data_IF_214949631653
#
_entry.id   IF_214949631653
#
_cell.length_a   1.000
_cell.length_b   1.000
_cell.length_c   1.000
_cell.angle_alpha   90.00
_cell.angle_beta   90.00
_cell.angle_gamma   90.00
#
_symmetry.space_group_name_H-M   'P 1'
#
loop_
_entity.id
_entity.type
_entity.pdbx_description
1 polymer ?
#
# COMPACT_ATOMS: atom_id res chain seq x y z
N UNK A 1 -21.01 -8.15 3.48
CA UNK A 1 -20.22 -8.50 2.33
C UNK A 1 -18.36 -8.76 2.10
N UNK A 2 -17.85 -8.25 2.62
CA UNK A 2 -16.06 -8.06 3.05
C UNK A 2 -15.47 -9.34 3.57
N UNK A 3 -16.79 -9.76 4.91
CA UNK A 3 -16.45 -10.67 5.50
C UNK A 3 -16.59 -12.12 4.78
N UNK A 4 -17.60 -12.08 3.88
CA UNK A 4 -18.02 -13.12 3.29
C UNK A 4 -16.88 -14.15 1.67
N UNK A 5 -16.21 -12.39 1.46
CA UNK A 5 -15.46 -12.26 0.59
C UNK A 5 -14.22 -13.29 1.38
N UNK A 6 -13.74 -12.40 2.38
CA UNK A 6 -12.44 -12.87 2.90
C UNK A 6 -12.86 -14.88 3.43
N UNK A 7 -13.30 -14.89 3.63
CA UNK A 7 -14.01 -16.43 3.90
C UNK A 7 -13.65 -17.34 2.95
N UNK A 8 -14.36 -16.79 1.80
CA UNK A 8 -14.30 -17.59 0.48
C UNK A 8 -12.97 -17.40 -0.01
N UNK A 9 -12.09 -16.64 0.23
CA UNK A 9 -11.00 -16.64 -0.52
C UNK A 9 -9.63 -17.35 0.64
N UNK A 10 -10.20 -17.21 2.00
CA UNK A 10 -9.60 -18.56 2.43
C UNK A 10 -9.85 -19.80 2.30
N UNK A 11 -10.73 -20.43 2.20
CA UNK A 11 -11.67 -21.44 1.82
C UNK A 11 -10.75 -22.23 0.72
N UNK A 12 -10.80 -21.18 -0.25
CA UNK A 12 -9.71 -21.51 -1.79
C UNK A 12 -8.59 -21.63 -1.33
N UNK A 13 -8.11 -21.24 -1.03
CA UNK A 13 -6.14 -21.17 -0.45
C UNK A 13 -6.16 -22.52 0.32
N UNK A 14 -7.29 -22.77 1.18
CA UNK A 14 -7.03 -23.81 1.98
C UNK A 14 -6.93 -25.61 0.69
N UNK A 15 -8.41 -25.46 -0.14
CA UNK A 15 -8.28 -26.61 -0.96
C UNK A 15 -6.71 -26.18 -1.51
N UNK A 16 -6.60 -25.63 -2.00
CA UNK A 16 -5.67 -25.34 -3.29
C UNK A 16 -4.24 -26.39 -2.38
N UNK A 17 -4.08 -25.52 -1.26
CA UNK A 17 -2.95 -26.06 -0.51
C UNK A 17 -3.14 -27.82 -0.13
N UNK A 18 -4.15 -27.86 -0.12
CA UNK A 18 -4.94 -29.81 0.22
C UNK A 18 -4.66 -30.77 -0.86
N UNK A 19 -5.14 -30.11 -2.34
CA UNK A 19 -4.96 -30.43 -3.75
C UNK A 19 -3.08 -30.26 -4.20
N UNK A 20 -2.48 -29.92 -3.53
CA UNK A 20 -1.25 -29.46 -4.09
C UNK A 20 -0.76 -31.04 -2.97
N UNK A 21 -0.55 -30.64 -1.41
CA UNK A 21 -0.26 -31.42 -0.53
C UNK A 21 -0.78 -33.49 -1.06
N UNK A 22 -1.88 -33.60 -1.52
CA UNK A 22 -2.25 -34.61 -2.37
C UNK A 22 -1.64 -34.84 -3.34
N UNK A 23 -1.38 -34.19 -3.88
CA UNK A 23 -0.46 -34.06 -5.63
C UNK A 23 1.13 -34.92 -5.54
N UNK A 24 1.31 -33.94 -4.07
CA UNK A 24 2.98 -34.06 -4.05
C UNK A 24 3.55 -35.61 -3.25
N UNK A 25 2.46 -36.26 -2.76
CA UNK A 25 2.16 -37.23 -1.81
C UNK A 25 2.37 -38.67 -3.14
N UNK A 26 1.96 -38.78 -4.59
CA UNK A 26 1.91 -39.36 -5.10
C UNK A 26 3.03 -39.60 -6.73
N UNK A 27 3.76 -38.74 -6.06
CA UNK A 27 5.09 -38.89 -6.89
C UNK A 27 5.80 -39.38 -6.51
N UNK A 28 5.98 -40.87 -6.46
CA UNK A 28 7.15 -41.68 -5.68
C UNK A 28 8.29 -41.60 -6.76
N UNK A 29 9.10 -40.68 -7.24
CA UNK A 29 10.26 -40.87 -8.27
C UNK A 29 11.48 -39.65 -6.76
N UNK A 30 11.78 -40.30 -5.94
CA UNK A 30 13.00 -39.36 -5.28
C UNK A 30 13.60 -38.60 -5.97
N UNK A 31 14.14 -38.76 -7.45
CA UNK A 31 14.71 -37.54 -8.27
C UNK A 31 13.84 -36.68 -9.34
N UNK A 32 12.35 -37.49 -9.47
CA UNK A 32 11.71 -36.29 -10.16
C UNK A 32 11.19 -35.42 -9.61
N UNK A 33 10.79 -36.06 -7.92
CA UNK A 33 10.16 -34.87 -7.20
C UNK A 33 11.10 -34.06 -6.24
N UNK A 34 12.74 -34.54 -6.45
CA UNK A 34 13.01 -33.71 -5.83
C UNK A 34 13.62 -32.08 -6.69
N UNK A 35 13.40 -32.75 -8.64
CA UNK A 35 13.70 -31.50 -9.49
C UNK A 35 12.09 -31.11 -9.12
N UNK A 36 11.12 -31.51 -9.27
CA UNK A 36 9.64 -30.77 -8.93
C UNK A 36 9.21 -29.27 -7.96
N UNK A 37 10.08 -30.05 -6.43
CA UNK A 37 9.99 -29.31 -5.34
C UNK A 37 10.64 -28.13 -5.23
N UNK A 38 12.11 -28.23 -5.84
CA UNK A 38 12.98 -27.00 -6.14
C UNK A 38 12.40 -26.33 -7.30
N UNK A 39 11.38 -26.58 -8.53
CA UNK A 39 10.64 -25.86 -9.72
C UNK A 39 9.78 -25.10 -9.05
N UNK A 40 8.83 -25.38 -7.86
CA UNK A 40 8.03 -24.92 -6.96
C UNK A 40 8.65 -23.96 -5.90
N UNK A 41 9.55 -24.26 -5.27
CA UNK A 41 10.20 -23.34 -4.83
C UNK A 41 10.60 -21.82 -5.65
N UNK A 42 11.10 -22.35 -6.75
CA UNK A 42 11.65 -20.83 -7.70
C UNK A 42 10.46 -19.96 -7.78
N UNK A 43 9.17 -21.29 -8.51
CA UNK A 43 8.03 -20.36 -8.64
C UNK A 43 7.25 -19.26 -7.25
N UNK A 44 7.47 -19.79 -6.52
CA UNK A 44 6.72 -19.26 -5.24
C UNK A 44 7.40 -18.14 -4.74
N UNK A 45 9.26 -18.25 -4.83
CA UNK A 45 9.85 -17.09 -4.29
C UNK A 45 9.57 -15.79 -5.95
N UNK A 46 9.64 -16.22 -7.03
CA UNK A 46 9.23 -15.54 -8.52
C UNK A 46 7.96 -15.00 -8.05
N UNK A 47 6.89 -15.49 -7.93
CA UNK A 47 5.24 -15.12 -7.05
C UNK A 47 5.53 -13.95 -6.42
N UNK A 48 6.05 -14.35 -4.86
CA UNK A 48 6.13 -13.45 -3.92
C UNK A 48 7.22 -12.23 -3.93
N UNK A 49 8.26 -12.01 -4.77
CA UNK A 49 8.75 -10.83 -5.34
C UNK A 49 8.14 -10.37 -6.07
N UNK A 50 7.51 -10.72 -7.07
CA UNK A 50 6.65 -9.87 -8.20
C UNK A 50 5.55 -9.16 -7.74
N UNK A 51 5.04 -10.11 -6.78
CA UNK A 51 3.69 -9.45 -6.01
C UNK A 51 4.05 -7.84 -5.23
N UNK A 52 5.51 -8.38 -4.58
CA UNK A 52 6.07 -7.55 -4.03
C UNK A 52 6.13 -6.22 -4.76
N UNK A 53 6.76 -6.22 -6.02
CA UNK A 53 7.26 -5.74 -7.16
C UNK A 53 5.78 -4.53 -7.55
N UNK A 54 5.13 -5.29 -7.77
CA UNK A 54 3.66 -4.70 -8.42
C UNK A 54 3.13 -4.02 -7.55
N UNK A 55 2.81 -4.38 -6.14
CA UNK A 55 2.60 -3.58 -5.04
C UNK A 55 3.30 -2.65 -5.00
N UNK A 56 4.16 -1.93 -4.67
CA UNK A 56 5.36 -0.78 -4.82
C UNK A 56 5.27 0.17 -5.79
N UNK A 57 5.33 -0.59 -7.16
CA UNK A 57 5.02 0.01 -8.65
C UNK A 57 3.46 1.28 -8.25
N UNK A 58 2.36 0.24 -7.88
CA UNK A 58 1.04 0.98 -7.56
C UNK A 58 1.24 1.55 -6.94
N UNK A 59 2.04 1.63 -5.59
CA UNK A 59 2.11 2.55 -4.46
C UNK A 59 2.64 3.86 -4.96
N UNK A 60 3.65 3.67 -5.45
CA UNK A 60 4.52 4.61 -6.26
C UNK A 60 3.73 5.51 -6.94
N UNK A 61 3.20 4.84 -8.00
CA UNK A 61 2.27 6.02 -8.70
C UNK A 61 1.10 6.86 -8.17
N UNK A 62 0.53 5.77 -7.14
CA UNK A 62 -0.54 6.51 -6.37
C UNK A 62 0.24 8.05 -5.57
N UNK A 63 1.62 7.69 -4.93
CA UNK A 63 2.02 8.85 -4.12
C UNK A 63 2.61 9.89 -5.14
N UNK A 64 3.23 9.69 -6.48
CA UNK A 64 3.34 10.89 -7.57
C UNK A 64 1.85 11.69 -7.88
N UNK A 65 0.76 10.72 -7.67
CA UNK A 65 -0.68 11.58 -7.83
C UNK A 65 -0.68 12.43 -6.91
N UNK A 66 -0.44 11.67 -6.02
CA UNK A 66 -0.86 12.83 -4.63
C UNK A 66 0.24 13.74 -4.15
N UNK A 67 1.14 13.93 -5.32
CA UNK A 67 2.37 14.97 -5.12
C UNK A 67 1.70 16.05 -5.92
N UNK A 68 1.31 15.65 -7.06
CA UNK A 68 1.09 16.55 -8.56
C UNK A 68 -0.39 16.67 -8.14
N UNK A 69 -1.43 15.78 -7.53
CA UNK A 69 -2.43 16.39 -7.12
C UNK A 69 -3.21 16.49 -6.22
N UNK A 70 -2.77 16.99 -5.19
CA UNK A 70 -2.99 16.81 -3.59
C UNK A 70 -4.64 16.91 -3.15
N UNK A 71 -5.36 15.84 -2.60
CA UNK A 71 -6.64 15.75 -2.42
C UNK A 71 -7.17 17.12 -2.02
N UNK A 72 -8.69 17.94 -2.47
CA UNK A 72 -8.54 19.36 -1.97
C UNK A 72 -9.20 19.20 -0.55
N UNK A 73 -9.33 19.87 0.05
CA UNK A 73 -9.60 20.74 1.21
C UNK A 73 -10.66 21.01 1.12
N UNK A 74 -11.91 19.84 2.00
CA UNK A 74 -12.91 20.03 1.35
C UNK A 74 -14.27 20.17 2.88
N UNK A 75 -13.34 21.19 3.58
CA UNK A 75 -13.72 21.84 4.61
C UNK A 75 -14.30 23.49 4.15
N UNK A 76 -15.37 24.11 3.97
CA UNK A 76 -15.42 25.29 3.89
C UNK A 76 -14.83 26.20 4.39
N UNK A 77 -15.00 27.69 4.54
CA UNK A 77 -14.53 28.59 5.49
C UNK A 77 -15.66 28.94 6.22
N UNK A 78 -17.28 28.79 5.62
CA UNK A 78 -18.44 28.94 6.66
C UNK A 78 -18.52 27.98 7.62
N UNK A 79 -17.94 26.89 6.79
CA UNK A 79 -18.36 25.78 7.78
C UNK A 79 -17.06 25.42 9.24
N UNK A 80 -15.75 25.63 8.58
CA UNK A 80 -14.83 26.16 9.47
C UNK A 80 -15.56 27.52 11.06
N UNK A 81 -15.43 28.85 10.43
CA UNK A 81 -16.20 29.75 11.24
C UNK A 81 -17.30 28.83 11.91
N UNK A 82 -18.12 28.20 11.87
CA UNK A 82 -19.16 28.01 12.66
C UNK A 82 -18.56 26.37 13.67
N UNK A 83 -17.67 25.82 12.80
CA UNK A 83 -17.31 24.48 14.24
C UNK A 83 -16.05 24.19 14.27
N UNK A 84 -15.14 25.40 13.56
CA UNK A 84 -13.60 25.40 14.23
C UNK A 84 -13.39 26.01 15.47
N UNK A 85 -14.30 27.23 15.86
CA UNK A 85 -14.05 27.55 16.45
C UNK A 85 -14.69 26.96 18.06
N UNK A 86 -15.38 25.78 17.82
CA UNK A 86 -15.89 25.23 18.74
C UNK A 86 -15.07 24.38 19.30
N UNK A 87 -14.16 23.43 18.49
CA UNK A 87 -12.86 22.86 18.91
C UNK A 87 -11.61 23.50 19.83
N UNK A 88 -11.55 25.11 19.62
CA UNK A 88 -10.54 25.63 20.36
C UNK A 88 -10.73 25.36 21.78
N UNK A 89 -9.87 24.52 22.24
CA UNK A 89 -10.09 24.51 24.01
C UNK A 89 -9.27 25.89 24.66
N UNK A 90 -9.67 26.66 24.31
CA UNK A 90 -9.00 28.34 25.15
C UNK A 90 -10.10 28.88 24.72
N UNK A 91 -11.21 28.88 25.27
CA UNK A 91 -12.98 29.52 25.80
C UNK A 91 -12.16 30.80 25.44
N UNK A 92 -11.35 31.37 26.11
CA UNK A 92 -11.19 33.14 26.04
C UNK A 92 -10.61 33.58 24.69
N UNK A 93 -10.37 32.58 23.82
CA UNK A 93 -9.54 32.93 22.18
C UNK A 93 -11.05 33.26 21.57
N UNK A 94 -12.15 32.80 22.07
CA UNK A 94 -13.98 33.06 21.25
C UNK A 94 -14.44 34.19 21.12
N UNK A 95 -13.69 35.36 21.75
CA UNK A 95 -14.77 36.46 21.73
C UNK A 95 -14.08 37.61 20.66
N UNK A 96 -13.23 37.46 20.81
CA UNK A 96 -12.05 38.75 20.09
C UNK A 96 -11.53 38.75 18.69
N UNK A 97 -11.26 37.41 17.91
CA UNK A 97 -11.16 36.89 16.44
C UNK A 97 -11.51 37.84 15.43
N UNK A 98 -10.72 39.35 14.64
CA UNK A 98 -11.99 39.76 13.43
C UNK A 98 -11.96 39.04 12.61
N UNK A 99 -12.46 38.79 11.73
CA UNK A 99 -13.06 38.28 10.64
C UNK A 99 -11.90 37.89 9.32
N UNK A 100 -10.97 38.90 9.65
CA UNK A 100 -9.89 39.03 9.01
C UNK A 100 -8.48 38.06 9.33
N UNK A 101 -8.35 38.13 10.95
CA UNK A 101 -7.47 37.03 11.53
C UNK A 101 -7.96 35.74 11.38
N UNK A 102 -10.02 35.30 10.86
CA UNK A 102 -10.33 34.12 11.01
C UNK A 102 -10.07 33.53 10.01
N UNK A 103 -9.88 34.70 9.02
CA UNK A 103 -9.73 33.97 7.30
C UNK A 103 -8.45 33.81 6.88
N UNK A 104 -7.17 34.68 7.77
CA UNK A 104 -5.81 34.10 7.73
C UNK A 104 -5.55 32.96 8.40
N UNK A 105 -6.41 32.65 9.53
CA UNK A 105 -5.96 31.05 10.35
C UNK A 105 -6.46 30.15 9.29
N UNK A 106 -7.53 30.12 8.98
CA UNK A 106 -8.18 29.44 8.04
C UNK A 106 -7.32 28.94 6.75
N UNK A 107 -6.93 29.97 5.93
CA UNK A 107 -6.25 30.08 4.38
C UNK A 107 -4.71 29.13 5.13
N UNK A 108 -4.08 29.62 6.25
CA UNK A 108 -2.93 28.85 6.63
C UNK A 108 -3.30 27.52 6.92
N UNK A 109 -4.11 26.97 7.61
CA UNK A 109 -4.98 25.66 7.74
C UNK A 109 -5.16 24.85 6.40
N UNK A 110 -5.56 25.27 5.65
CA UNK A 110 -5.95 24.76 4.12
C UNK A 110 -4.26 24.57 3.37
N UNK A 111 -3.38 25.49 3.34
CA UNK A 111 -1.88 25.32 3.23
C UNK A 111 -1.15 24.42 3.82
N UNK A 112 -1.19 24.36 5.22
CA UNK A 112 -0.72 23.20 5.95
C UNK A 112 -1.15 21.99 5.92
N UNK A 113 -2.66 21.80 5.57
CA UNK A 113 -3.00 20.51 5.35
C UNK A 113 -2.37 19.81 4.00
N UNK A 114 -2.65 21.16 2.63
CA UNK A 114 -1.87 20.38 1.80
C UNK A 114 -0.35 20.10 2.08
N UNK A 115 0.14 21.11 1.98
CA UNK A 115 1.34 20.55 2.79
C UNK A 115 1.94 19.35 3.06
N UNK A 116 0.91 18.94 4.41
CA UNK A 116 1.07 17.94 5.06
C UNK A 116 0.33 16.29 4.23
N UNK A 117 -0.22 16.44 3.36
CA UNK A 117 -0.75 15.58 2.32
C UNK A 117 0.45 15.46 1.36
N UNK A 118 1.11 16.76 0.67
CA UNK A 118 2.31 16.27 -0.03
C UNK A 118 3.54 15.60 0.33
N UNK A 119 3.58 15.96 1.78
CA UNK A 119 4.78 14.99 3.00
C UNK A 119 4.67 14.14 3.16
N UNK A 120 3.60 13.57 3.31
CA UNK A 120 3.04 11.92 2.97
C UNK A 120 3.11 11.40 2.04
N UNK A 121 3.02 11.79 1.06
CA UNK A 121 2.66 11.11 -0.58
C UNK A 121 4.20 11.08 -0.36
N UNK A 122 5.05 12.00 -0.27
CA UNK A 122 6.54 11.77 -0.35
C UNK A 122 7.41 11.24 0.40
N UNK A 123 6.90 11.02 1.42
CA UNK A 123 7.08 9.86 2.08
C UNK A 123 6.62 7.79 1.63
N UNK A 124 5.43 8.02 1.27
CA UNK A 124 4.93 7.02 0.82
C UNK A 124 5.76 6.32 -0.37
N UNK A 125 6.09 7.37 -1.31
CA UNK A 125 7.01 7.58 -2.54
C UNK A 125 8.23 6.65 -2.67
N UNK A 126 9.07 7.10 -1.33
CA UNK A 126 10.01 6.56 -0.92
C UNK A 126 10.14 5.23 -0.26
N UNK A 127 9.37 5.13 0.84
CA UNK A 127 8.56 3.53 1.24
C UNK A 127 8.41 2.87 -0.05
N UNK A 128 7.27 3.16 -0.91
CA UNK A 128 7.26 2.41 -1.88
C UNK A 128 8.41 1.59 -2.77
N UNK A 129 9.52 2.55 -3.09
CA UNK A 129 10.53 2.07 -3.81
C UNK A 129 11.46 1.33 -2.80
N UNK A 130 11.37 1.05 -1.93
CA UNK A 130 12.16 -0.36 -0.62
C UNK A 130 11.36 -1.23 -1.48
N UNK A 131 9.97 -1.29 -1.46
CA UNK A 131 9.01 -2.06 -2.08
C UNK A 131 9.35 -2.78 -3.64
N UNK A 132 10.08 -2.61 -4.02
CA UNK A 132 10.43 -2.41 -5.32
C UNK A 132 11.82 -2.95 -5.29
N UNK A 133 12.97 -1.98 -4.97
CA UNK A 133 14.51 -2.20 -4.92
C UNK A 133 14.60 -3.74 -4.45
N UNK A 134 14.12 -3.76 -2.63
CA UNK A 134 14.65 -5.18 -2.19
C UNK A 134 13.99 -6.32 -2.60
N UNK A 135 13.13 -6.63 -3.47
CA UNK A 135 12.70 -8.18 -4.79
C UNK A 135 12.77 -8.07 -5.47
N UNK A 136 14.08 -6.84 -5.75
CA UNK A 136 14.34 -6.85 -7.40
C UNK A 136 15.54 -7.74 -7.76
N UNK A 137 16.55 -7.30 -7.18
CA UNK A 137 17.56 -9.00 -6.68
C UNK A 137 16.81 -10.07 -6.94
N UNK A 138 16.39 -10.66 -5.82
CA UNK A 138 15.86 -11.73 -5.68
C UNK A 138 14.93 -12.45 -6.85
N UNK A 139 14.57 -11.27 -7.45
CA UNK A 139 13.27 -11.80 -8.54
C UNK A 139 14.75 -12.06 -10.00
N UNK A 140 15.31 -10.94 -10.22
CA UNK A 140 16.79 -11.18 -10.90
C UNK A 140 17.10 -12.42 -11.24
N UNK A 141 17.82 -12.61 -9.96
CA UNK A 141 18.86 -14.14 -9.95
C UNK A 141 17.66 -15.09 -10.01
N UNK A 142 16.37 -15.71 -9.45
CA UNK A 142 15.93 -16.35 -9.49
C UNK A 142 15.31 -16.67 -10.96
N UNK A 143 14.65 -15.94 -11.17
CA UNK A 143 13.83 -15.37 -12.71
C UNK A 143 15.32 -16.04 -13.61
N UNK A 144 16.93 -16.05 -13.52
CA UNK A 144 17.64 -16.18 -14.66
C UNK A 144 18.12 -17.80 -14.25
N UNK A 145 17.88 -18.39 -12.30
CA UNK A 145 18.05 -19.78 -12.32
C UNK A 145 17.36 -20.44 -12.81
N UNK A 146 15.55 -19.87 -12.91
CA UNK A 146 14.71 -20.47 -14.39
C UNK A 146 15.20 -20.90 -15.29
N UNK A 147 15.60 -20.32 -16.00
CA UNK A 147 16.26 -19.78 -17.68
C UNK A 147 16.81 -20.75 -18.23
N UNK A 148 17.65 -21.05 -17.28
CA UNK A 148 19.23 -22.19 -16.82
C UNK A 148 18.85 -23.60 -16.71
N UNK A 149 17.18 -23.93 -16.64
CA UNK A 149 17.13 -25.46 -15.54
C UNK A 149 16.05 -25.40 -17.24
N UNK A 150 15.40 -24.54 -17.93
CA UNK A 150 14.83 -24.88 -19.32
C UNK A 150 15.98 -24.82 -20.42
#
# INVERSE_FOLDING_TARGET
MVISLIGLVLVVIVLILAATAISATRGNSKEGGNIMMKNVYIYVVLFATLMMIIGGSVAAFMAVADIVTPAPYNQSFEEYRQWGLEKSENTNTKANLSETELKARYDALVVAEKDRQVNRAKNSLVKSMGWIIIPLPVFVIFQRRLRAQE
#
